data_IF_976532979228
#
_entry.id   IF_976532979228
#
_cell.length_a   1.000
_cell.length_b   1.000
_cell.length_c   1.000
_cell.angle_alpha   90.00
_cell.angle_beta   90.00
_cell.angle_gamma   90.00
#
_symmetry.space_group_name_H-M   'P 1'
#
loop_
_entity.id
_entity.type
_entity.pdbx_description
1 polymer ?
#
# COMPACT_ATOMS: atom_id res chain seq x y z
N UNK A 1 15.64 4.18 -9.48
CA UNK A 1 15.95 5.43 -9.86
C UNK A 1 14.94 6.47 -9.47
N UNK A 2 13.64 6.12 -10.37
CA UNK A 2 12.45 6.58 -10.17
C UNK A 2 11.98 7.09 -9.00
N UNK A 3 11.88 5.84 -8.11
CA UNK A 3 11.06 5.34 -6.88
C UNK A 3 12.41 6.44 -5.75
N UNK A 4 13.24 6.06 -6.29
CA UNK A 4 14.54 6.54 -5.07
C UNK A 4 14.61 8.35 -5.52
N UNK A 5 14.87 9.08 -6.74
CA UNK A 5 14.33 10.33 -6.60
C UNK A 5 13.13 10.70 -5.62
N UNK A 6 11.77 10.18 -6.43
CA UNK A 6 10.31 10.27 -5.20
C UNK A 6 10.42 10.23 -3.92
N UNK A 7 11.58 9.10 -3.44
CA UNK A 7 11.60 9.19 -1.90
C UNK A 7 12.22 10.34 -1.80
N UNK A 8 13.32 10.67 -2.22
CA UNK A 8 14.27 11.86 -1.51
C UNK A 8 13.93 13.11 -1.25
N UNK A 9 12.25 13.19 -2.51
CA UNK A 9 11.76 14.61 -1.78
C UNK A 9 11.09 15.10 -0.55
N UNK A 10 11.50 16.50 -0.43
CA UNK A 10 11.35 16.92 0.42
C UNK A 10 9.31 16.75 0.97
N UNK A 11 8.92 16.78 -0.18
CA UNK A 11 7.18 16.68 -0.40
C UNK A 11 6.28 15.78 -1.46
N UNK A 12 5.96 14.64 -1.17
CA UNK A 12 5.56 13.97 -2.43
C UNK A 12 4.90 14.74 -3.58
N UNK A 13 5.21 14.97 -4.68
CA UNK A 13 5.13 15.13 -6.48
C UNK A 13 4.22 14.24 -6.94
N UNK A 14 2.74 14.96 -7.77
CA UNK A 14 2.01 13.85 -8.28
C UNK A 14 2.51 13.46 -9.60
N UNK A 15 3.55 14.07 -9.90
CA UNK A 15 4.30 14.00 -11.19
C UNK A 15 4.83 12.61 -11.28
N UNK A 16 5.62 12.16 -10.26
CA UNK A 16 6.18 10.64 -9.97
C UNK A 16 4.91 9.78 -10.18
N UNK A 17 4.07 10.00 -9.89
CA UNK A 17 2.66 8.77 -9.73
C UNK A 17 2.66 8.80 -11.15
N UNK A 18 2.35 9.94 -11.89
CA UNK A 18 2.30 9.97 -13.47
C UNK A 18 3.15 9.33 -14.37
N UNK A 19 4.24 9.68 -13.86
CA UNK A 19 5.54 9.17 -15.02
C UNK A 19 5.60 7.63 -14.54
N UNK A 20 5.57 7.02 -13.16
CA UNK A 20 5.92 5.36 -13.11
C UNK A 20 4.20 4.81 -13.56
N UNK A 21 3.33 5.50 -13.31
CA UNK A 21 1.97 4.67 -13.94
C UNK A 21 2.31 4.77 -15.50
N UNK A 22 2.78 5.78 -16.17
CA UNK A 22 3.19 5.62 -17.54
C UNK A 22 3.97 4.73 -17.98
N UNK A 23 5.06 4.83 -17.51
CA UNK A 23 6.25 3.31 -17.35
C UNK A 23 5.39 1.68 -17.36
N UNK A 24 4.63 1.84 -16.62
CA UNK A 24 3.99 0.59 -16.01
C UNK A 24 2.69 0.24 -17.25
N UNK A 25 1.95 1.05 -17.94
CA UNK A 25 0.98 0.67 -18.66
C UNK A 25 2.05 0.79 -20.30
N UNK A 26 2.99 1.01 -20.40
CA UNK A 26 3.72 0.81 -21.32
C UNK A 26 4.08 -0.30 -22.10
N UNK A 27 4.77 -1.07 -21.00
CA UNK A 27 5.13 -2.14 -21.44
C UNK A 27 5.17 -2.96 -20.00
N UNK A 28 4.95 -4.57 -19.84
CA UNK A 28 4.64 -5.09 -18.95
C UNK A 28 6.05 -5.63 -18.13
N UNK A 29 6.90 -5.66 -18.56
CA UNK A 29 8.45 -5.32 -18.03
C UNK A 29 8.32 -4.06 -17.05
N UNK A 30 7.76 -3.06 -17.07
CA UNK A 30 8.20 -1.91 -16.14
C UNK A 30 7.17 -2.35 -15.06
N UNK A 31 5.89 -2.69 -15.21
CA UNK A 31 4.88 -3.10 -14.07
C UNK A 31 5.43 -4.04 -13.22
N UNK A 32 5.65 -5.21 -13.96
CA UNK A 32 6.63 -6.77 -13.22
C UNK A 32 7.49 -6.00 -12.05
N UNK A 33 8.60 -5.10 -13.13
CA UNK A 33 9.77 -4.09 -12.16
C UNK A 33 9.00 -3.05 -10.58
N UNK A 34 8.27 -2.94 -10.84
CA UNK A 34 7.28 -2.02 -9.70
C UNK A 34 6.89 -3.15 -8.87
N UNK A 35 6.24 -4.52 -9.26
CA UNK A 35 5.66 -4.94 -8.54
C UNK A 35 6.88 -5.47 -7.57
N UNK A 36 8.10 -6.10 -7.78
CA UNK A 36 8.98 -6.35 -7.20
C UNK A 36 9.45 -5.18 -6.13
N UNK A 37 9.53 -4.22 -7.17
CA UNK A 37 10.02 -2.98 -6.10
C UNK A 37 8.98 -2.95 -5.02
N UNK A 38 8.01 -3.23 -4.87
CA UNK A 38 7.11 -2.98 -3.84
C UNK A 38 6.94 -4.12 -2.58
N UNK A 39 7.42 -4.94 -3.36
CA UNK A 39 7.54 -6.16 -2.44
C UNK A 39 9.22 -5.52 -1.15
N UNK A 40 10.12 -5.69 -2.21
CA UNK A 40 11.53 -5.35 -1.52
C UNK A 40 11.59 -4.00 -0.43
N UNK A 41 10.60 -3.32 -1.21
CA UNK A 41 10.89 -2.20 -0.32
C UNK A 41 9.66 -1.83 1.52
N UNK A 42 8.81 -3.01 1.17
CA UNK A 42 8.34 -3.34 2.06
C UNK A 42 8.72 -4.22 3.07
N UNK A 43 9.40 -5.52 2.51
CA UNK A 43 10.58 -6.01 3.66
C UNK A 43 11.82 -5.31 4.39
N UNK A 44 11.95 -4.32 3.66
CA UNK A 44 13.15 -3.52 3.73
C UNK A 44 12.53 -2.12 4.85
N UNK A 45 11.01 -1.64 4.55
CA UNK A 45 10.74 -0.47 5.10
C UNK A 45 11.04 0.20 6.11
N UNK A 46 11.47 -0.83 7.51
CA UNK A 46 11.73 -0.55 9.01
C UNK A 46 13.13 0.08 9.08
N UNK A 47 14.05 0.13 7.52
CA UNK A 47 15.49 1.13 7.02
C UNK A 47 15.01 2.26 7.05
N UNK A 48 13.88 3.08 6.30
CA UNK A 48 13.22 3.99 5.60
C UNK A 48 13.43 5.28 6.49
N UNK A 49 13.49 6.16 6.81
CA UNK A 49 12.64 7.68 7.33
C UNK A 49 11.74 7.94 7.12
N UNK A 50 10.74 8.61 7.94
CA UNK A 50 9.64 8.94 8.05
C UNK A 50 9.25 9.60 6.46
N UNK A 51 9.95 10.83 6.02
CA UNK A 51 9.53 11.39 5.04
C UNK A 51 9.50 10.15 3.95
N UNK A 52 10.41 8.97 3.69
CA UNK A 52 10.59 8.43 2.55
C UNK A 52 9.51 7.35 2.18
N UNK A 53 9.23 6.49 3.93
CA UNK A 53 7.77 6.07 4.04
C UNK A 53 7.02 6.97 3.32
N UNK A 54 6.54 8.13 3.55
CA UNK A 54 5.47 8.69 3.55
C UNK A 54 5.54 9.02 1.49
N UNK A 55 6.43 9.75 1.31
CA UNK A 55 6.76 9.47 -0.43
C UNK A 55 6.42 8.07 -1.24
N UNK A 56 6.94 6.88 -0.46
CA UNK A 56 6.81 6.05 -0.96
C UNK A 56 5.25 5.50 -1.22
N UNK A 57 4.63 5.15 0.23
CA UNK A 57 3.28 5.00 0.44
C UNK A 57 2.49 5.91 -0.76
N UNK A 58 2.79 7.41 -0.86
CA UNK A 58 1.91 7.97 -1.72
C UNK A 58 1.96 7.64 -3.14
N UNK A 59 3.25 7.01 -3.67
CA UNK A 59 3.80 6.59 -4.66
C UNK A 59 2.73 5.23 -5.50
N UNK A 60 2.98 4.39 -4.49
CA UNK A 60 2.19 3.48 -4.53
C UNK A 60 0.42 3.33 -4.31
N UNK A 61 -0.10 4.13 -3.09
CA UNK A 61 -1.17 4.53 -3.91
C UNK A 61 -1.31 5.32 -5.19
N UNK A 62 -0.88 5.71 -5.43
CA UNK A 62 -1.34 6.21 -7.07
C UNK A 62 -1.04 5.23 -8.44
N UNK A 63 -0.39 4.32 -7.82
CA UNK A 63 -0.39 3.30 -8.81
C UNK A 63 -1.18 2.27 -9.05
N UNK A 64 -1.61 1.76 -7.85
CA UNK A 64 -2.98 0.85 -7.22
C UNK A 64 -4.24 1.63 -7.58
N UNK A 65 -4.37 3.03 -7.68
CA UNK A 65 -5.78 3.55 -7.78
C UNK A 65 -6.07 4.03 -9.48
N UNK A 66 -4.71 3.89 -10.08
CA UNK A 66 -4.74 4.24 -12.03
C UNK A 66 -4.67 2.78 -12.23
N UNK A 67 -4.89 1.77 -11.48
CA UNK A 67 -4.61 0.39 -11.55
C UNK A 67 -3.46 -0.06 -12.72
N UNK A 68 -2.49 1.13 -12.50
CA UNK A 68 -1.18 0.78 -13.30
C UNK A 68 -0.24 -0.60 -12.65
N UNK A 69 -0.59 -0.71 -11.43
CA UNK A 69 -0.07 -1.47 -10.96
C UNK A 69 -0.90 -3.10 -10.46
N UNK A 70 -1.16 -4.01 -10.29
CA UNK A 70 -1.97 -5.17 -9.83
C UNK A 70 -1.90 -4.66 -8.00
N UNK A 71 -3.59 -5.00 -7.90
CA UNK A 71 -3.79 -4.75 -6.51
C UNK A 71 -3.03 -6.63 -5.47
N UNK A 72 -2.61 -7.31 -6.52
CA UNK A 72 -1.85 -8.49 -5.92
C UNK A 72 -0.23 -8.24 -5.30
N UNK A 73 0.22 -7.17 -5.31
CA UNK A 73 1.47 -6.58 -4.27
C UNK A 73 1.17 -6.18 -2.93
N UNK A 74 -0.16 -6.50 -2.68
CA UNK A 74 -0.57 -6.31 -0.90
C UNK A 74 -0.85 -7.80 -0.76
N UNK A 75 0.15 -8.93 -1.27
CA UNK A 75 0.01 -9.91 -0.51
C UNK A 75 0.99 -10.14 0.53
N UNK A 76 2.22 -9.30 0.13
CA UNK A 76 3.28 -8.98 1.29
C UNK A 76 3.04 -8.60 2.47
N UNK A 77 1.77 -7.59 2.39
CA UNK A 77 1.38 -6.62 4.08
C UNK A 77 1.00 -7.50 4.54
N UNK A 78 1.15 -8.09 6.16
CA UNK A 78 1.04 -8.71 7.35
C UNK A 78 0.26 -7.89 8.34
N UNK A 79 -0.49 -8.13 8.90
CA UNK A 79 -1.06 -7.21 9.71
C UNK A 79 -1.24 -8.24 11.11
N UNK A 80 -0.30 -8.08 11.54
CA UNK A 80 -0.20 -8.82 12.98
C UNK A 80 0.75 -7.93 14.27
N UNK A 81 0.00 -8.33 15.62
CA UNK A 81 1.02 -7.15 16.72
C UNK A 81 2.80 -7.90 16.37
N UNK A 82 3.08 -8.97 16.13
CA UNK A 82 4.45 -9.90 16.49
C UNK A 82 5.45 -9.18 15.03
N UNK A 83 4.70 -9.17 13.90
CA UNK A 83 5.46 -8.62 12.18
C UNK A 83 5.27 -7.22 12.28
N UNK A 84 3.94 -6.75 12.85
CA UNK A 84 3.94 -5.73 12.10
C UNK A 84 4.40 -3.92 12.93
N UNK A 85 5.80 -3.74 12.17
CA UNK A 85 6.91 -2.72 12.56
C UNK A 85 6.15 -1.19 13.27
N UNK A 86 6.46 -0.24 13.62
CA UNK A 86 6.68 0.97 13.53
C UNK A 86 6.10 1.50 11.94
N UNK A 87 7.24 1.18 12.18
CA UNK A 87 7.27 1.97 10.23
C UNK A 87 6.19 1.05 8.83
N UNK A 88 6.15 -0.03 9.60
CA UNK A 88 5.08 -0.93 8.61
C UNK A 88 3.93 -0.11 8.66
N UNK A 89 3.25 0.43 10.21
CA UNK A 89 2.10 1.24 10.62
C UNK A 89 1.97 2.29 9.93
N UNK A 90 2.84 3.16 9.50
CA UNK A 90 2.98 4.20 9.31
C UNK A 90 2.92 4.03 7.76
N UNK A 91 3.62 3.01 7.42
CA UNK A 91 3.00 3.16 5.92
C UNK A 91 1.65 2.60 5.56
N UNK A 92 1.05 1.66 6.20
CA UNK A 92 0.04 1.03 5.67
C UNK A 92 -0.88 2.23 5.98
N UNK A 93 -0.92 3.31 7.11
CA UNK A 93 -1.63 3.90 7.30
C UNK A 93 -2.08 5.37 6.37
N UNK A 94 -0.37 5.47 6.22
CA UNK A 94 -0.42 6.42 4.76
C UNK A 94 -0.80 5.82 3.18
N UNK A 95 -0.53 4.51 3.03
CA UNK A 95 -1.13 3.84 1.82
C UNK A 95 -2.33 4.00 1.91
N UNK A 96 -3.33 3.76 2.91
CA UNK A 96 -4.63 3.54 2.76
C UNK A 96 -5.80 5.09 3.02
N UNK A 97 -5.10 5.90 4.07
CA UNK A 97 -5.42 6.86 3.86
C UNK A 97 -5.82 7.83 2.42
N UNK A 98 -4.25 7.74 1.68
CA UNK A 98 -4.05 8.47 0.60
C UNK A 98 -4.90 7.65 -0.42
N UNK A 99 -4.98 6.26 -0.32
CA UNK A 99 -6.10 5.07 -1.24
C UNK A 99 -7.85 5.63 -1.08
N UNK A 100 -8.01 6.13 -0.29
CA UNK A 100 -9.56 6.63 -0.02
C UNK A 100 -9.67 8.05 0.16
N UNK A 101 -8.84 8.56 -0.28
CA UNK A 101 -8.44 10.12 -0.84
C UNK A 101 -8.79 10.42 -2.01
N UNK A 102 -8.57 9.12 -2.96
CA UNK A 102 -8.41 8.93 -4.30
C UNK A 102 -9.81 8.61 -4.98
N UNK A 103 -10.02 6.76 -4.13
CA UNK A 103 -11.19 6.94 -4.48
C UNK A 103 -12.45 6.78 -3.88
N UNK A 104 -12.51 7.43 -2.64
CA UNK A 104 -13.62 7.12 -1.07
C UNK A 104 -13.90 5.85 -0.73
N UNK A 105 -14.48 5.72 0.53
CA UNK A 105 -14.16 4.73 1.20
C UNK A 105 -14.97 3.81 0.71
N UNK A 106 -16.46 4.12 0.07
CA UNK A 106 -17.24 3.14 -0.43
C UNK A 106 -16.19 2.35 -1.99
N UNK A 107 -15.69 3.12 -2.86
CA UNK A 107 -15.23 2.45 -3.79
C UNK A 107 -14.26 1.51 -3.51
N UNK A 108 -13.43 2.41 -2.59
CA UNK A 108 -12.08 1.30 -1.58
C UNK A 108 -12.55 0.13 -1.08
N UNK A 109 -13.45 0.27 -0.23
CA UNK A 109 -14.40 -0.98 0.35
C UNK A 109 -15.01 -1.73 -0.79
N UNK A 110 -15.46 -1.46 -1.36
CA UNK A 110 -15.85 -2.32 -2.89
C UNK A 110 -14.67 -3.15 -3.74
N UNK A 111 -13.77 -2.42 -3.78
CA UNK A 111 -12.11 -3.33 -4.44
C UNK A 111 -11.81 -4.43 -3.76
N UNK A 112 -11.73 -3.74 -2.14
CA UNK A 112 -11.32 -4.27 -1.01
C UNK A 112 -11.77 -5.97 -1.01
N UNK A 113 -13.33 -5.69 -1.31
CA UNK A 113 -14.37 -6.88 -1.22
C UNK A 113 -14.59 -7.99 -2.36
N UNK A 114 -13.64 -7.38 -3.64
CA UNK A 114 -13.75 -8.46 -4.90
C UNK A 114 -13.18 -9.78 -4.32
N UNK A 115 -13.57 -10.84 -5.01
CA UNK A 115 -13.65 -11.98 -4.24
C UNK A 115 -12.45 -12.65 -4.99
N UNK A 116 -11.99 -11.88 -6.44
CA UNK A 116 -10.42 -12.39 -7.01
C UNK A 116 -9.21 -12.07 -6.59
N UNK A 117 -9.88 -10.81 -5.92
CA UNK A 117 -8.95 -10.56 -4.68
C UNK A 117 -8.01 -10.72 -3.37
N UNK A 118 -9.12 -11.46 -3.16
CA UNK A 118 -9.40 -11.56 -1.34
C UNK A 118 -8.03 -12.70 -1.24
N UNK A 119 -7.21 -13.65 -2.24
CA UNK A 119 -6.25 -13.94 -1.37
C UNK A 119 -5.31 -13.20 -1.52
N UNK A 120 -4.81 -11.84 -1.83
CA UNK A 120 -4.00 -11.31 -1.94
C UNK A 120 -3.82 -10.58 -0.59
N UNK A 121 -5.05 -10.28 0.62
CA UNK A 121 -5.92 -9.27 1.66
C UNK A 121 -5.41 -10.46 2.50
N UNK A 122 -4.93 -11.59 2.72
CA UNK A 122 -5.19 -12.43 3.32
C UNK A 122 -4.32 -12.22 4.76
N UNK A 123 -2.89 -11.47 4.33
CA UNK A 123 -2.41 -10.79 5.53
C UNK A 123 -2.87 -9.23 6.28
N UNK A 124 -3.57 -8.71 5.18
CA UNK A 124 -3.73 -7.01 5.43
C UNK A 124 -4.97 -7.52 6.60
N UNK A 125 -6.12 -8.34 6.28
CA UNK A 125 -7.26 -8.75 7.03
C UNK A 125 -7.32 -10.29 7.32
N UNK A 126 -6.40 -10.63 8.60
CA UNK A 126 -6.66 -11.52 8.69
C UNK A 126 -7.69 -12.17 9.56
N UNK A 127 -7.95 -13.39 9.46
CA UNK A 127 -8.65 -14.10 9.49
C UNK A 127 -8.76 -15.53 10.50
N UNK A 128 -6.96 -15.89 10.43
CA UNK A 128 -6.23 -17.00 10.62
C UNK A 128 -6.59 -17.34 12.60
N UNK A 129 -5.97 -15.55 13.14
CA UNK A 129 -5.74 -15.54 14.40
C UNK A 129 -7.01 -14.36 15.41
N UNK A 130 -8.05 -14.76 16.27
CA UNK A 130 -8.60 -13.56 16.64
C UNK A 130 -8.01 -12.33 16.93
N UNK A 131 -6.96 -12.90 17.46
CA UNK A 131 -5.60 -11.80 18.19
C UNK A 131 -5.15 -11.16 16.67
N UNK A 132 -4.60 -11.45 15.97
CA UNK A 132 -4.46 -10.56 14.34
C UNK A 132 -5.44 -9.69 13.78
N UNK A 133 -7.13 -10.75 13.60
CA UNK A 133 -8.32 -9.58 13.30
C UNK A 133 -8.19 -8.62 14.42
N UNK A 134 -8.48 -8.95 15.47
CA UNK A 134 -8.46 -7.53 16.37
C UNK A 134 -7.21 -6.65 16.28
N UNK A 135 -6.37 -6.98 16.21
CA UNK A 135 -5.27 -6.16 15.66
C UNK A 135 -5.45 -4.98 14.25
N UNK A 136 -6.12 -5.90 13.20
CA UNK A 136 -6.15 -5.70 11.97
C UNK A 136 -7.82 -4.33 11.98
N UNK A 137 -8.07 -4.61 12.88
CA UNK A 137 -9.50 -4.14 12.70
C UNK A 137 -9.42 -2.70 13.57
N UNK A 138 -8.51 -2.87 14.96
CA UNK A 138 -8.03 -1.80 15.74
C UNK A 138 -7.26 -0.87 15.08
N UNK A 139 -6.28 -1.13 14.38
CA UNK A 139 -5.04 -0.34 13.67
C UNK A 139 -6.11 0.21 12.29
N UNK A 140 -7.59 -0.50 11.21
CA UNK A 140 -7.65 0.29 10.53
C UNK A 140 -9.36 1.74 11.50
N UNK A 141 -9.57 1.22 12.03
CA UNK A 141 -10.29 2.18 13.10
C UNK A 141 -9.89 3.26 13.67
N UNK A 142 -8.38 2.97 14.63
CA UNK A 142 -7.56 3.83 14.81
C UNK A 142 -6.77 5.16 13.00
N UNK A 143 -6.99 4.38 12.53
CA UNK A 143 -6.57 5.41 11.11
C UNK A 143 -7.80 6.15 10.62
N UNK A 144 -9.06 6.40 11.20
CA UNK A 144 -10.44 6.73 10.70
C UNK A 144 -10.73 5.61 9.22
N UNK A 145 -10.35 4.65 9.27
CA UNK A 145 -11.08 3.67 7.76
C UNK A 145 -11.52 2.31 8.41
N UNK A 146 -12.51 2.78 9.82
CA UNK A 146 -13.27 1.28 10.47
C UNK A 146 -14.31 0.71 9.50
N UNK A 147 -14.44 1.67 8.52
CA UNK A 147 -14.97 0.77 7.42
C UNK A 147 -14.75 -0.16 6.41
N UNK A 148 -13.28 -0.59 6.29
CA UNK A 148 -12.69 -1.60 5.74
C UNK A 148 -12.93 -3.19 6.27
N UNK A 149 -12.71 -2.80 7.47
CA UNK A 149 -12.48 -4.28 8.13
C UNK A 149 -13.89 -4.69 8.84
#
# INVERSE_FOLDING_TARGET
MILDCCAQQRTYEKFFGLLAGRFCLLKKEYMESFEGIFAEQYDTIHRLETNKLRNVARLFAHLLYTDSVPWSVLECVRMSEETTTSSSRIFVKILFQELCAYMGLPRLNQRLKDATLQPFFEGLFPRDNPRNTRFAINFFTSIGLGGLT
#
